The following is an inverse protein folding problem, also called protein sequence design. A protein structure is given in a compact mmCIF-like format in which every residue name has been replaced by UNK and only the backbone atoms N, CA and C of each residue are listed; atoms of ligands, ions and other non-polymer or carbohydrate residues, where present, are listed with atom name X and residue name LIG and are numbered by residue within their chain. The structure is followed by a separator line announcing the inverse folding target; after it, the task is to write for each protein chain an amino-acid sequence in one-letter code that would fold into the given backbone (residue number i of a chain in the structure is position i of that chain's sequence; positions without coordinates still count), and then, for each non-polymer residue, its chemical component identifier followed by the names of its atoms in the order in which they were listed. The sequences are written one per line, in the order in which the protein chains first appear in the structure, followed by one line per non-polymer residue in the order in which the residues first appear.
data_IF_409146323337
#
_entry.id   IF_409146323337
#
_cell.length_a   1.000
_cell.length_b   1.000
_cell.length_c   1.000
_cell.angle_alpha   90.00
_cell.angle_beta   90.00
_cell.angle_gamma   90.00
#
_symmetry.space_group_name_H-M   'P 1'
#
loop_
_entity.id
_entity.type
_entity.pdbx_description
1 polymer ?
#
# COMPACT_ATOMS: atom_id res chain seq x y z
N UNK A 1 -21.85 22.77 -14.04
CA UNK A 1 -21.39 21.33 -15.05
C UNK A 1 -19.73 21.18 -14.59
N UNK A 2 -19.06 21.96 -14.59
CA UNK A 2 -17.58 22.16 -14.12
C UNK A 2 -17.59 21.06 -12.71
N UNK A 3 -18.33 21.30 -11.60
CA UNK A 3 -18.20 20.50 -10.14
C UNK A 3 -18.10 18.73 -11.03
N UNK A 4 -18.73 18.25 -11.99
CA UNK A 4 -19.08 16.99 -12.53
C UNK A 4 -17.88 16.55 -13.00
N UNK A 5 -17.54 17.31 -14.26
CA UNK A 5 -16.30 17.44 -14.54
C UNK A 5 -14.80 16.93 -13.58
N UNK A 6 -14.55 17.76 -12.83
CA UNK A 6 -13.58 18.22 -11.83
C UNK A 6 -13.80 16.69 -11.02
N UNK A 7 -14.96 16.14 -10.55
CA UNK A 7 -14.79 15.15 -9.95
C UNK A 7 -14.65 13.83 -10.46
N UNK A 8 -14.80 13.93 -11.83
CA UNK A 8 -14.00 12.33 -12.80
C UNK A 8 -12.59 12.82 -13.28
N UNK A 9 -11.96 14.10 -12.92
CA UNK A 9 -10.78 14.68 -13.81
C UNK A 9 -9.72 14.19 -12.67
N UNK A 10 -8.39 14.41 -13.39
CA UNK A 10 -7.49 13.83 -13.02
C UNK A 10 -7.00 14.62 -11.29
N UNK A 11 -7.64 16.22 -11.49
CA UNK A 11 -7.16 17.05 -10.61
C UNK A 11 -7.89 16.86 -9.35
N UNK A 12 -9.42 16.43 -9.58
CA UNK A 12 -10.22 16.28 -8.47
C UNK A 12 -10.54 14.99 -8.21
N UNK A 13 -11.22 14.33 -8.65
CA UNK A 13 -11.53 12.93 -8.07
C UNK A 13 -10.16 11.54 -8.52
N UNK A 14 -9.68 11.87 -9.13
CA UNK A 14 -8.07 11.21 -9.40
C UNK A 14 -6.93 11.19 -8.58
N UNK A 15 -7.20 12.72 -8.21
CA UNK A 15 -6.44 12.47 -6.86
C UNK A 15 -6.50 11.87 -5.41
N UNK A 16 -7.97 12.39 -5.00
CA UNK A 16 -8.53 11.85 -4.10
C UNK A 16 -8.57 10.29 -3.86
N UNK A 17 -8.47 9.42 -4.68
CA UNK A 17 -8.38 7.69 -5.30
C UNK A 17 -7.35 7.60 -5.30
N UNK A 18 -6.05 8.24 -5.86
CA UNK A 18 -4.82 7.91 -5.97
C UNK A 18 -4.49 8.04 -4.03
N UNK A 19 -4.74 9.20 -3.41
CA UNK A 19 -4.12 9.39 -2.37
C UNK A 19 -5.39 8.28 -1.16
N UNK A 20 -6.42 7.75 -1.33
CA UNK A 20 -7.09 6.68 -0.88
C UNK A 20 -6.18 5.27 -0.82
N UNK A 21 -5.95 5.45 -2.17
CA UNK A 21 -4.86 4.15 -2.80
C UNK A 21 -3.61 3.95 -1.79
N UNK A 22 -3.05 4.75 -1.79
CA UNK A 22 -1.63 4.92 -1.17
C UNK A 22 -2.31 4.96 0.32
N UNK A 23 -2.80 5.56 1.29
CA UNK A 23 -3.09 5.42 2.40
C UNK A 23 -3.46 3.78 2.91
N UNK A 24 -4.34 3.18 1.36
CA UNK A 24 -4.79 2.17 2.21
C UNK A 24 -3.02 0.98 2.14
N UNK A 25 -3.02 1.11 0.84
CA UNK A 25 -1.57 0.28 0.64
C UNK A 25 -0.47 0.40 2.00
N UNK A 26 -0.22 1.86 1.92
CA UNK A 26 0.49 1.94 2.81
C UNK A 26 0.51 1.28 4.13
N UNK A 27 -0.80 1.58 4.83
CA UNK A 27 -1.60 1.00 5.98
C UNK A 27 -0.81 -0.49 6.35
N UNK A 28 -1.71 -1.46 4.87
CA UNK A 28 -1.14 -2.84 4.82
C UNK A 28 -0.05 -2.82 4.71
N UNK A 29 0.59 -2.00 3.89
CA UNK A 29 2.46 -2.77 4.06
C UNK A 29 2.56 -2.31 5.34
N UNK A 30 2.91 -1.54 6.30
CA UNK A 30 3.45 -0.99 7.91
C UNK A 30 2.80 -2.21 8.53
N UNK A 31 1.56 -2.20 7.99
CA UNK A 31 0.86 -3.53 9.36
C UNK A 31 1.66 -4.38 9.26
N UNK A 32 1.79 -5.34 7.80
CA UNK A 32 2.45 -6.60 7.61
C UNK A 32 3.78 -6.55 8.17
N UNK A 33 4.70 -5.65 7.92
CA UNK A 33 5.96 -5.30 8.57
C UNK A 33 5.71 -5.24 9.85
N UNK A 34 5.02 -5.10 10.83
CA UNK A 34 4.77 -4.98 12.38
C UNK A 34 4.77 -6.36 12.50
N UNK A 35 3.77 -6.73 11.47
CA UNK A 35 3.43 -8.59 12.34
C UNK A 35 4.78 -8.78 11.39
N UNK A 36 5.22 -9.17 11.27
CA UNK A 36 6.93 -9.80 11.20
C UNK A 36 8.02 -9.53 12.05
N UNK A 37 7.72 -8.15 12.43
CA UNK A 37 9.29 -7.70 13.11
C UNK A 37 9.15 -8.28 14.44
N UNK A 38 7.60 -7.59 14.91
CA UNK A 38 7.19 -7.68 16.45
C UNK A 38 6.46 -9.40 16.84
N UNK A 39 5.36 -9.94 16.03
CA UNK A 39 4.68 -10.83 16.22
C UNK A 39 5.03 -12.28 16.04
N UNK A 40 5.56 -12.18 14.73
CA UNK A 40 6.17 -13.62 14.12
C UNK A 40 7.17 -14.22 14.42
N UNK A 41 8.07 -13.30 14.34
CA UNK A 41 9.36 -13.79 14.96
C UNK A 41 9.34 -14.55 16.51
N UNK A 42 8.75 -13.64 17.50
CA UNK A 42 8.48 -14.11 18.53
C UNK A 42 7.53 -15.48 18.86
N UNK A 43 6.50 -15.12 18.32
CA UNK A 43 5.68 -16.16 18.02
C UNK A 43 6.24 -18.08 17.61
N UNK A 44 7.27 -17.74 16.97
CA UNK A 44 8.11 -19.10 16.31
C UNK A 44 9.10 -19.38 16.74
N UNK A 45 9.40 -18.71 18.04
CA UNK A 45 10.26 -18.99 19.04
C UNK A 45 9.93 -20.26 19.85
N UNK A 46 8.67 -19.89 19.91
CA UNK A 46 7.51 -20.70 21.26
C UNK A 46 7.23 -22.20 20.50
N UNK A 47 7.21 -21.72 18.98
CA UNK A 47 6.79 -22.79 18.09
C UNK A 47 7.88 -24.35 17.78
N UNK A 48 7.56 -25.45 17.95
CA UNK A 48 8.12 -26.79 17.69
C UNK A 48 8.37 -26.72 15.83
N UNK A 49 9.29 -27.21 15.68
CA UNK A 49 9.81 -27.89 14.32
C UNK A 49 8.76 -27.42 13.39
N UNK A 50 7.60 -29.15 14.10
CA UNK A 50 6.65 -29.50 13.01
C UNK A 50 5.30 -28.04 12.83
N UNK A 51 5.09 -27.80 14.12
CA UNK A 51 4.27 -26.38 14.23
C UNK A 51 4.66 -25.11 13.11
N UNK A 52 5.89 -24.82 13.11
CA UNK A 52 6.59 -23.34 12.82
C UNK A 52 6.67 -23.71 11.37
N UNK A 53 7.00 -25.27 10.62
CA UNK A 53 6.98 -25.40 9.13
C UNK A 53 5.92 -25.85 8.68
N UNK A 54 4.56 -25.54 9.48
CA UNK A 54 3.34 -25.37 9.16
C UNK A 54 2.58 -23.33 9.08
N UNK A 55 3.55 -23.01 10.29
CA UNK A 55 2.65 -21.66 9.99
C UNK A 55 3.28 -20.64 9.09
N UNK A 56 4.83 -21.51 8.78
CA UNK A 56 5.33 -20.47 7.34
C UNK A 56 4.32 -20.34 6.26
N UNK A 57 4.13 -22.11 5.89
CA UNK A 57 3.15 -22.55 4.94
C UNK A 57 1.83 -22.37 4.56
N UNK A 58 1.18 -21.77 5.78
CA UNK A 58 -0.29 -21.55 5.74
C UNK A 58 -0.24 -19.49 6.15
N UNK A 59 0.92 -19.34 6.67
CA UNK A 59 0.28 -17.98 7.20
C UNK A 59 1.67 -16.81 6.56
N UNK A 60 3.11 -17.54 6.70
CA UNK A 60 3.61 -16.34 6.33
C UNK A 60 4.01 -16.35 4.66
N UNK A 61 4.22 -17.09 3.76
CA UNK A 61 4.20 -16.85 2.62
C UNK A 61 3.20 -16.57 2.27
N UNK A 62 1.65 -16.39 2.59
CA UNK A 62 0.17 -15.79 2.44
C UNK A 62 0.46 -13.98 2.45
N UNK A 63 0.74 -13.69 3.85
CA UNK A 63 1.17 -12.81 4.38
C UNK A 63 2.44 -11.80 3.60
N UNK A 64 3.71 -12.55 2.83
CA UNK A 64 4.42 -12.20 2.00
C UNK A 64 4.06 -11.35 1.01
N UNK A 65 2.98 -12.52 0.40
CA UNK A 65 2.18 -12.39 -1.19
C UNK A 65 1.35 -10.63 -1.30
N UNK A 66 0.61 -10.85 0.05
CA UNK A 66 -0.04 -9.39 0.41
C UNK A 66 0.65 -8.42 0.79
N UNK A 67 2.19 -8.90 1.32
CA UNK A 67 3.13 -7.35 1.68
C UNK A 67 3.59 -6.85 0.11
N UNK A 68 4.14 -7.65 -0.65
CA UNK A 68 4.83 -7.45 -2.30
C UNK A 68 3.74 -6.57 -2.56
N UNK A 69 2.14 -6.60 -2.66
CA UNK A 69 1.01 -5.92 -3.75
C UNK A 69 0.75 -4.70 -2.66
N UNK A 70 0.91 -4.98 -1.33
CA UNK A 70 0.76 -3.31 -0.21
C UNK A 70 1.89 -2.77 -0.73
N UNK A 71 3.17 -2.80 -0.81
CA UNK A 71 4.09 -2.01 -0.82
C UNK A 71 3.92 -1.71 -2.13
N UNK A 72 4.02 -2.55 -3.62
CA UNK A 72 3.76 -1.90 -4.86
C UNK A 72 2.77 -1.28 -5.10
N UNK A 73 1.76 -1.19 -4.22
CA UNK A 73 0.59 -0.39 -4.22
C UNK A 73 0.51 1.24 -3.70
N UNK A 74 1.49 0.99 -2.60
CA UNK A 74 1.73 2.13 -1.95
C UNK A 74 2.66 3.13 -2.94
N UNK A 75 3.96 2.52 -3.45
CA UNK A 75 4.90 2.85 -4.03
C UNK A 75 4.18 3.24 -5.80
N UNK A 76 3.46 2.14 -6.43
CA UNK A 76 2.86 2.85 -7.42
C UNK A 76 1.86 4.06 -7.43
N UNK A 77 1.11 4.20 -6.73
CA UNK A 77 0.02 5.31 -6.20
C UNK A 77 0.75 6.83 -5.55
N UNK A 78 1.96 6.24 -5.29
CA UNK A 78 2.94 7.51 -4.43
C UNK A 78 3.79 7.80 -5.85
N UNK A 79 4.04 7.31 -6.92
CA UNK A 79 4.32 7.60 -8.33
C UNK A 79 3.49 8.99 -8.92
N UNK A 80 2.16 7.92 -9.02
CA UNK A 80 0.86 8.76 -9.18
C UNK A 80 0.50 10.45 -8.97
N UNK A 81 0.22 9.82 -7.58
CA UNK A 81 0.52 11.61 -6.91
C UNK A 81 0.90 12.36 -6.72
N UNK A 82 2.41 12.23 -7.21
CA UNK A 82 3.49 13.05 -7.42
C UNK A 82 3.60 13.46 -9.15
N UNK A 83 3.15 12.41 -9.82
CA UNK A 83 3.62 12.65 -11.46
C UNK A 83 2.42 14.04 -11.72
N UNK A 84 0.97 13.13 -11.61
CA UNK A 84 -0.02 14.67 -11.16
C UNK A 84 0.18 15.72 -10.37
N UNK A 85 0.49 15.78 -9.25
CA UNK A 85 1.06 17.08 -8.60
C UNK A 85 1.78 18.06 -9.45
N UNK A 86 3.08 17.36 -9.86
CA UNK A 86 4.12 17.82 -11.00
C UNK A 86 3.82 19.06 -12.18
N UNK A 87 2.77 17.55 -12.80
CA UNK A 87 2.12 18.29 -13.99
C UNK A 87 1.55 19.26 -13.79
N UNK A 88 0.22 19.44 -12.84
CA UNK A 88 -0.34 20.54 -12.10
C UNK A 88 0.30 21.67 -11.95
N UNK A 89 0.77 21.25 -11.18
CA UNK A 89 2.04 22.57 -10.79
C UNK A 89 2.85 23.21 -12.11
N UNK A 90 3.56 22.39 -13.47
CA UNK A 90 3.85 23.03 -14.44
C UNK A 90 3.06 23.79 -15.56
N UNK A 91 1.72 23.45 -15.51
CA UNK A 91 0.59 23.95 -16.54
C UNK A 91 0.07 25.83 -15.55
N UNK A 92 0.81 26.11 -14.29
CA UNK A 92 -0.27 26.69 -13.64
C UNK A 92 0.43 27.92 -13.52
N UNK A 93 1.68 27.81 -14.27
CA UNK A 93 2.99 28.90 -14.63
C UNK A 93 2.69 29.13 -15.34
N UNK A 94 2.03 28.97 -16.80
CA UNK A 94 2.27 29.51 -18.06
C UNK A 94 0.27 30.28 -18.33
#
# INVERSE_FOLDING_TARGET
MELFTDFMGVDGGGQALGRFAHYLGGITWIGLLYFFNFIQGAAFSEMGDAARGEALRKITWRTLWWFRWAAALTWVSGIWILGTQELINDMDYW
#
